data_IF_792248736105
#
_entry.id   IF_792248736105
#
_cell.length_a   1.000
_cell.length_b   1.000
_cell.length_c   1.000
_cell.angle_alpha   90.00
_cell.angle_beta   90.00
_cell.angle_gamma   90.00
#
_symmetry.space_group_name_H-M   'P 1'
#
loop_
_entity.id
_entity.type
_entity.pdbx_description
1 polymer ?
#
# COMPACT_ATOMS: atom_id res chain seq x y z
N UNK A 1 16.93 8.99 12.46
CA UNK A 1 15.69 8.01 12.26
C UNK A 1 15.40 8.14 10.53
N UNK A 2 15.73 7.28 10.10
CA UNK A 2 15.13 7.24 8.57
C UNK A 2 13.67 7.36 8.42
N UNK A 3 13.42 8.72 7.85
CA UNK A 3 12.12 8.81 7.63
C UNK A 3 10.94 8.44 7.11
N UNK A 4 10.42 7.57 7.18
CA UNK A 4 9.15 6.72 6.55
C UNK A 4 9.06 7.38 5.54
N UNK A 5 8.23 6.99 4.39
CA UNK A 5 7.95 7.79 3.18
C UNK A 5 6.51 7.91 3.27
N UNK A 6 5.54 6.98 4.29
CA UNK A 6 4.39 6.62 4.67
C UNK A 6 3.97 7.73 5.63
N UNK A 7 3.09 8.65 5.70
CA UNK A 7 2.21 9.06 6.94
C UNK A 7 0.98 8.03 6.81
N UNK A 8 0.20 8.41 8.08
CA UNK A 8 -1.02 8.16 8.25
C UNK A 8 -1.93 9.29 7.64
N UNK A 9 -2.83 8.59 6.82
CA UNK A 9 -3.54 8.87 5.78
C UNK A 9 -3.40 8.86 4.18
N UNK A 10 -1.65 8.80 3.95
CA UNK A 10 -1.54 8.62 2.93
C UNK A 10 -2.06 7.14 2.19
N UNK A 11 -2.38 7.42 0.93
CA UNK A 11 -3.06 6.37 -0.11
C UNK A 11 -1.78 6.04 -1.00
N UNK A 12 -1.82 4.77 -1.03
CA UNK A 12 -0.80 3.94 -1.73
C UNK A 12 -1.10 2.71 -2.59
N UNK A 13 -0.80 2.98 -3.85
CA UNK A 13 -1.00 1.87 -4.73
C UNK A 13 0.08 0.38 -4.73
N UNK A 14 -0.66 -0.69 -4.90
CA UNK A 14 0.51 -1.83 -4.75
C UNK A 14 0.53 -1.93 -6.02
N UNK A 15 2.36 -2.58 -6.48
CA UNK A 15 2.73 -2.34 -8.02
C UNK A 15 2.12 -3.69 -9.03
N UNK A 16 0.94 -4.81 -8.16
CA UNK A 16 0.60 -6.02 -8.97
C UNK A 16 -1.12 -5.13 -9.24
N UNK A 17 -1.27 -5.01 -10.97
CA UNK A 17 -2.21 -4.56 -11.47
C UNK A 17 -1.82 -3.66 -12.83
N UNK A 18 -2.01 -3.70 -13.97
CA UNK A 18 -1.18 -2.77 -15.09
C UNK A 18 -2.22 -0.96 -15.24
N UNK A 19 -3.35 -0.91 -14.73
CA UNK A 19 -3.74 0.39 -14.32
C UNK A 19 -4.44 0.10 -13.02
N UNK A 20 -4.11 1.49 -12.48
CA UNK A 20 -5.06 1.94 -11.02
C UNK A 20 -5.88 1.37 -10.85
N UNK A 21 -7.19 1.13 -11.63
CA UNK A 21 -8.05 0.75 -11.32
C UNK A 21 -8.07 -1.46 -11.37
N UNK A 22 -6.81 -1.90 -11.95
CA UNK A 22 -6.62 -3.55 -11.23
C UNK A 22 -5.92 -3.47 -9.69
N UNK A 23 -4.74 -2.21 -9.72
CA UNK A 23 -4.12 -2.41 -8.55
C UNK A 23 -5.03 -2.09 -7.47
N UNK A 24 -4.54 -3.02 -6.08
CA UNK A 24 -4.95 -2.65 -4.83
C UNK A 24 -4.77 -1.18 -4.14
N UNK A 25 -5.62 -0.69 -3.83
CA UNK A 25 -5.30 0.80 -3.12
C UNK A 25 -5.72 0.88 -2.13
N UNK A 26 -4.74 0.98 -1.00
CA UNK A 26 -4.50 1.05 0.35
C UNK A 26 -4.45 2.67 1.13
N UNK A 27 -4.75 2.81 2.32
CA UNK A 27 -5.06 3.87 3.38
C UNK A 27 -3.86 3.11 4.42
N UNK A 28 -2.84 4.09 4.69
CA UNK A 28 -1.88 4.30 5.59
C UNK A 28 -2.83 4.11 7.10
N UNK A 29 -2.75 3.85 8.09
CA UNK A 29 -3.70 3.68 8.93
C UNK A 29 -2.73 3.88 10.38
N UNK A 30 -1.19 3.30 10.29
CA UNK A 30 -0.76 3.50 11.03
C UNK A 30 0.65 3.05 10.84
N UNK A 31 2.14 3.71 11.19
CA UNK A 31 3.37 3.68 10.93
C UNK A 31 4.31 3.83 12.33
N UNK A 32 5.85 3.02 12.83
CA UNK A 32 6.63 2.74 13.17
C UNK A 32 5.80 2.10 14.16
N UNK A 33 5.18 0.96 13.62
CA UNK A 33 4.35 -0.11 15.00
C UNK A 33 5.40 -0.62 15.27
N UNK A 34 5.22 -1.22 16.45
CA UNK A 34 6.08 -2.62 17.03
C UNK A 34 5.19 -3.57 17.46
N UNK A 35 5.66 -4.97 17.09
CA UNK A 35 5.10 -5.95 17.61
C UNK A 35 5.74 -6.78 18.83
N UNK A 36 5.67 -6.43 19.84
CA UNK A 36 6.17 -7.53 21.22
C UNK A 36 5.47 -8.30 21.60
N UNK A 37 4.68 -9.24 20.40
CA UNK A 37 4.24 -10.88 20.89
C UNK A 37 5.28 -11.48 21.81
N UNK A 38 4.56 -12.61 22.23
CA UNK A 38 5.37 -13.55 23.48
C UNK A 38 6.29 -14.41 22.77
N UNK A 39 5.53 -15.19 21.12
CA UNK A 39 6.30 -15.84 20.54
C UNK A 39 7.57 -15.67 19.65
N UNK A 40 8.49 -14.23 19.74
CA UNK A 40 9.15 -13.72 19.06
C UNK A 40 10.47 -13.70 20.07
N UNK A 41 11.75 -13.72 19.50
CA UNK A 41 12.62 -13.72 20.45
C UNK A 41 12.97 -12.12 20.06
N UNK A 42 13.10 -11.62 19.49
CA UNK A 42 13.03 -9.68 19.45
C UNK A 42 11.85 -9.71 19.17
N UNK A 43 10.68 -7.96 19.22
CA UNK A 43 10.00 -7.00 18.75
C UNK A 43 10.30 -6.93 17.37
N UNK A 44 9.39 -7.03 16.74
CA UNK A 44 9.15 -6.62 15.14
C UNK A 44 8.83 -4.98 15.34
N UNK A 45 10.24 -4.25 14.75
CA UNK A 45 9.44 -2.98 13.94
C UNK A 45 9.39 -2.23 13.41
N UNK A 46 9.42 -0.99 13.00
CA UNK A 46 8.70 -0.50 11.87
C UNK A 46 7.84 -1.54 11.04
N UNK A 47 6.69 -1.58 11.54
CA UNK A 47 5.72 -2.48 10.96
C UNK A 47 4.86 -0.56 10.55
N UNK A 48 3.85 -1.15 9.58
CA UNK A 48 2.93 -0.69 8.84
C UNK A 48 1.37 -1.00 8.65
N UNK A 49 1.05 -0.24 9.67
CA UNK A 49 -0.43 -1.20 9.19
C UNK A 49 -1.30 -0.12 8.09
N UNK A 50 -1.97 -0.94 7.20
CA UNK A 50 -2.71 -0.28 6.44
C UNK A 50 -4.07 -1.11 5.71
N UNK A 51 -4.88 -0.35 5.19
CA UNK A 51 -6.09 -1.59 5.01
C UNK A 51 -6.83 -0.64 3.34
N UNK A 52 -7.49 -2.39 2.40
CA UNK A 52 -7.69 -1.63 1.77
C UNK A 52 -9.15 -1.27 1.55
N UNK A 53 -8.48 0.10 0.78
CA UNK A 53 -10.08 1.01 1.00
C UNK A 53 -11.35 0.51 -0.06
N UNK A 54 -11.05 -0.61 -0.73
CA UNK A 54 -12.10 -1.16 -1.37
C UNK A 54 -12.39 -2.61 -1.28
N UNK A 55 -12.12 -3.16 -0.32
CA UNK A 55 -11.60 -4.46 0.08
C UNK A 55 -12.29 -4.20 1.80
N UNK A 56 -13.50 -3.75 1.86
CA UNK A 56 -14.15 -4.17 3.73
C UNK A 56 -13.62 -5.15 4.26
N UNK A 57 -12.72 -5.19 5.71
CA UNK A 57 -12.50 -5.55 6.44
C UNK A 57 -11.10 -6.31 6.18
N UNK A 58 -10.14 -5.49 5.08
CA UNK A 58 -9.25 -6.43 4.74
C UNK A 58 -7.71 -5.03 5.44
N UNK A 59 -7.37 -5.47 6.47
CA UNK A 59 -6.25 -4.79 6.89
C UNK A 59 -5.46 -5.82 6.93
N UNK A 60 -3.84 -4.96 7.08
CA UNK A 60 -2.98 -5.60 6.60
C UNK A 60 -2.03 -5.32 7.59
N UNK A 61 -0.83 -5.74 7.96
CA UNK A 61 0.82 -5.25 8.75
C UNK A 61 1.85 -5.99 8.07
N UNK A 62 2.85 -5.09 7.78
CA UNK A 62 4.14 -5.44 7.31
C UNK A 62 5.16 -4.51 7.58
N UNK A 63 6.33 -5.12 7.55
CA UNK A 63 7.77 -4.33 7.73
C UNK A 63 7.47 -3.43 6.81
N UNK A 64 7.96 -2.01 7.09
CA UNK A 64 7.96 -0.84 6.26
C UNK A 64 9.72 -1.16 5.03
N UNK A 65 10.39 -2.20 5.16
CA UNK A 65 11.29 -2.53 4.59
C UNK A 65 10.91 -3.48 3.20
N UNK A 66 10.00 -4.31 3.63
CA UNK A 66 9.00 -4.80 2.30
C UNK A 66 8.02 -4.30 1.87
N UNK A 67 7.66 -3.32 2.16
CA UNK A 67 6.47 -2.39 1.39
C UNK A 67 7.58 -1.23 0.32
N UNK A 68 8.41 -0.96 0.93
CA UNK A 68 9.20 -0.07 -0.32
C UNK A 68 10.59 -1.18 -0.86
N UNK A 69 10.27 -2.34 -0.75
CA UNK A 69 11.47 -2.86 -1.79
C UNK A 69 11.47 -2.88 -2.94
N UNK A 70 12.28 -2.39 -3.56
CA UNK A 70 12.59 -2.39 -5.30
C UNK A 70 12.36 -3.43 -5.93
N UNK A 71 11.46 -3.17 -6.88
CA UNK A 71 10.92 -4.98 -7.98
C UNK A 71 12.25 -4.94 -8.52
N UNK A 72 11.95 -6.51 -9.36
CA UNK A 72 13.12 -6.59 -10.40
C UNK A 72 12.73 -5.81 -11.49
N UNK A 73 13.68 -5.81 -12.42
CA UNK A 73 13.40 -4.84 -13.63
C UNK A 73 12.35 -4.97 -14.42
N UNK A 74 12.22 -6.77 -15.31
CA UNK A 74 10.87 -7.19 -15.56
C UNK A 74 9.80 -6.37 -14.88
N UNK A 75 9.82 -6.66 -13.10
CA UNK A 75 8.22 -6.01 -12.97
C UNK A 75 8.32 -4.69 -12.95
N UNK A 76 8.98 -3.50 -12.54
CA UNK A 76 8.81 -2.40 -13.20
C UNK A 76 8.79 -2.15 -14.64
N UNK A 77 8.99 -2.73 -15.58
CA UNK A 77 8.54 -2.58 -17.06
C UNK A 77 7.00 -2.92 -17.14
N UNK A 78 7.11 -3.99 -16.69
CA UNK A 78 5.59 -4.47 -16.76
C UNK A 78 4.47 -3.79 -15.97
N UNK A 79 4.59 -3.09 -14.24
CA UNK A 79 4.16 -2.60 -13.97
C UNK A 79 4.01 -0.98 -13.68
N UNK A 80 5.22 -0.51 -14.41
CA UNK A 80 5.73 0.70 -14.74
C UNK A 80 5.32 1.42 -13.33
N UNK A 81 6.56 0.64 -11.93
CA UNK A 81 6.60 1.16 -10.64
C UNK A 81 8.01 0.48 -10.03
N UNK A 82 8.41 1.46 -9.69
CA UNK A 82 10.00 0.73 -8.79
C UNK A 82 9.37 -0.08 -7.64
N UNK A 83 8.44 0.71 -6.54
CA UNK A 83 8.41 0.00 -5.33
C UNK A 83 7.60 -0.60 -5.51
N UNK A 84 7.18 -1.99 -4.33
CA UNK A 84 5.94 -3.05 -4.05
C UNK A 84 4.97 -1.42 -3.87
N UNK A 85 5.00 -0.83 -2.85
CA UNK A 85 4.25 0.03 -2.56
C UNK A 85 4.95 1.13 -2.99
N UNK A 86 3.68 2.29 -3.54
CA UNK A 86 4.13 3.52 -3.88
C UNK A 86 2.73 4.70 -3.19
N UNK A 87 3.13 5.78 -3.13
CA UNK A 87 2.12 6.94 -3.07
C UNK A 87 1.42 7.23 -4.12
N UNK A 88 0.17 7.51 -4.28
CA UNK A 88 -0.89 7.88 -4.83
C UNK A 88 -0.33 9.41 -5.44
N UNK A 89 -0.43 10.10 -6.46
CA UNK A 89 -0.15 11.52 -6.80
C UNK A 89 -1.39 12.13 -6.59
N UNK A 90 -1.48 13.40 -6.17
CA UNK A 90 -2.76 14.07 -6.68
C UNK A 90 -3.96 13.90 -7.11
N UNK A 91 -3.48 13.65 -8.34
CA UNK A 91 -4.15 13.02 -9.57
C UNK A 91 -4.86 11.72 -9.87
N UNK A 92 -4.28 10.74 -9.23
CA UNK A 92 -4.50 9.15 -8.87
C UNK A 92 -5.60 9.44 -7.68
N UNK A 93 -5.20 10.77 -6.82
CA UNK A 93 -5.97 10.34 -5.22
C UNK A 93 -7.33 10.96 -5.84
N UNK A 94 -7.65 12.05 -6.81
CA UNK A 94 -8.75 12.56 -7.12
C UNK A 94 -9.34 11.29 -8.18
N UNK A 95 -8.88 10.20 -9.43
CA UNK A 95 -9.75 9.80 -9.74
C UNK A 95 -9.87 8.58 -8.86
N UNK A 96 -9.44 8.06 -8.07
CA UNK A 96 -9.81 6.88 -6.92
C UNK A 96 -10.81 7.45 -6.13
N UNK A 97 -11.18 8.73 -5.17
CA UNK A 97 -11.87 9.62 -4.82
C UNK A 97 -13.40 9.78 -5.89
N UNK A 98 -13.11 9.36 -6.92
CA UNK A 98 -14.29 10.00 -8.07
C UNK A 98 -15.33 8.24 -8.03
N UNK A 99 -16.48 9.25 -8.30
CA UNK A 99 -18.00 8.29 -8.20
C UNK A 99 -17.74 7.11 -9.30
N UNK A 100 -16.93 7.34 -10.67
CA UNK A 100 -16.65 6.47 -11.66
C UNK A 100 -15.89 5.05 -11.24
N UNK A 101 -15.06 5.50 -10.67
CA UNK A 101 -13.89 5.37 -9.90
C UNK A 101 -14.23 3.90 -9.26
N UNK A 102 -15.12 4.93 -8.14
CA UNK A 102 -15.39 3.96 -7.35
C UNK A 102 -16.62 3.07 -7.72
N UNK A 103 -17.54 3.13 -9.00
CA UNK A 103 -18.27 1.99 -9.31
C UNK A 103 -17.46 1.22 -9.97
N UNK A 104 -16.59 1.37 -11.13
CA UNK A 104 -15.83 0.65 -11.94
C UNK A 104 -15.15 -0.56 -10.50
N UNK A 105 -14.63 -0.36 -9.88
CA UNK A 105 -13.89 -0.88 -8.89
C UNK A 105 -14.36 -1.93 -8.74
N UNK A 106 -15.65 -1.56 -8.04
CA UNK A 106 -16.66 -2.72 -7.34
C UNK A 106 -17.14 -3.92 -7.78
N UNK A 107 -17.68 -3.11 -10.05
CA UNK A 107 -17.73 -4.33 -10.36
C UNK A 107 -16.40 -5.44 -11.11
N UNK A 108 -15.53 -5.20 -10.55
CA UNK A 108 -14.20 -6.03 -10.59
C UNK A 108 -13.61 -6.77 -9.45
N UNK A 109 -14.73 -7.30 -8.35
CA UNK A 109 -14.70 -8.07 -7.29
C UNK A 109 -15.97 -9.29 -7.35
#
# INVERSE_FOLDING_TARGET
MEENLFKVGDLCKHFKGKSLLEKNIYKIIATNVTYSGDKLEEPLNNLVVYENIFQNGKTFTREYKDLVEELSEEKKNTYNQIYRVEKLTEEEIKLVNSEEFKKEKMKLK
#
